data_IF_815464608626
#
_entry.id   IF_815464608626
#
_cell.length_a   1.000
_cell.length_b   1.000
_cell.length_c   1.000
_cell.angle_alpha   90.00
_cell.angle_beta   90.00
_cell.angle_gamma   90.00
#
_symmetry.space_group_name_H-M   'P 1'
#
loop_
_entity.id
_entity.type
_entity.pdbx_description
1 polymer ?
#
# COMPACT_ATOMS: atom_id res chain seq x y z
N UNK A 1 19.19 5.76 -10.22
CA UNK A 1 19.24 6.20 -9.02
C UNK A 1 19.15 5.23 -7.71
N UNK A 2 20.32 4.91 -6.63
CA UNK A 2 19.31 4.09 -5.75
C UNK A 2 19.07 4.24 -4.71
N UNK A 3 18.60 5.34 -4.45
CA UNK A 3 17.99 5.86 -3.21
C UNK A 3 16.98 6.87 -3.49
N UNK A 4 16.24 6.69 -4.50
CA UNK A 4 15.02 7.50 -4.58
C UNK A 4 13.52 6.57 -4.83
N UNK A 5 12.58 7.03 -3.91
CA UNK A 5 11.47 6.25 -4.09
C UNK A 5 10.43 7.40 -4.25
N UNK A 6 9.39 6.83 -5.47
CA UNK A 6 7.97 7.26 -6.06
C UNK A 6 6.67 7.13 -5.33
N UNK A 7 5.48 8.13 -5.75
CA UNK A 7 4.39 7.90 -5.27
C UNK A 7 4.03 6.66 -6.19
N UNK A 8 2.94 6.12 -5.70
CA UNK A 8 2.58 4.81 -6.45
C UNK A 8 1.68 5.50 -7.27
N UNK A 9 0.72 6.92 -7.30
CA UNK A 9 -0.36 7.44 -8.22
C UNK A 9 -0.10 8.47 -7.51
N UNK A 10 -0.11 9.69 -8.38
CA UNK A 10 -1.08 11.15 -7.90
C UNK A 10 -2.05 11.48 -8.58
N UNK A 11 -3.19 11.93 -7.46
CA UNK A 11 -4.44 11.90 -7.16
C UNK A 11 -4.78 13.35 -6.66
N UNK A 12 -5.37 14.21 -7.75
CA UNK A 12 -5.82 15.21 -7.44
C UNK A 12 -7.37 15.30 -7.12
N UNK A 13 -8.13 16.49 -6.63
CA UNK A 13 -9.37 16.89 -6.41
C UNK A 13 -9.38 18.10 -7.26
N UNK A 14 -10.37 18.58 -8.09
CA UNK A 14 -11.05 19.74 -8.47
C UNK A 14 -11.12 20.75 -7.78
N UNK A 15 -10.44 21.64 -7.67
CA UNK A 15 -10.34 22.96 -6.65
C UNK A 15 -9.43 23.10 -5.19
N UNK A 16 -8.64 21.48 -4.75
CA UNK A 16 -8.37 21.39 -3.97
C UNK A 16 -6.43 21.31 -4.12
N UNK A 17 -6.37 20.68 -5.41
CA UNK A 17 -5.01 20.13 -5.73
C UNK A 17 -4.77 18.61 -5.65
N UNK A 18 -3.63 18.29 -5.81
CA UNK A 18 -2.48 17.43 -5.87
C UNK A 18 -1.30 17.57 -4.52
N UNK A 19 -0.39 17.03 -4.35
CA UNK A 19 0.61 16.99 -4.14
C UNK A 19 1.72 15.72 -4.33
N UNK A 20 2.37 16.24 -5.00
CA UNK A 20 3.45 14.66 -5.31
C UNK A 20 4.79 14.76 -3.92
N UNK A 21 4.92 13.18 -3.93
CA UNK A 21 6.17 13.89 -2.66
C UNK A 21 6.59 12.59 -3.46
N UNK A 22 8.19 12.84 -3.45
CA UNK A 22 9.03 12.08 -3.85
C UNK A 22 10.24 11.84 -2.64
N UNK A 23 10.47 10.26 -2.02
CA UNK A 23 11.52 10.41 -0.96
C UNK A 23 13.17 10.34 -1.24
N UNK A 24 13.51 10.55 -0.36
CA UNK A 24 15.40 10.48 -1.04
C UNK A 24 15.78 10.69 0.13
N UNK A 25 16.92 9.50 0.48
CA UNK A 25 18.03 9.76 1.13
C UNK A 25 19.44 11.40 0.96
N UNK A 26 19.24 11.11 -0.52
CA UNK A 26 20.10 12.37 -1.14
C UNK A 26 19.16 14.07 -1.02
N UNK A 27 19.75 14.86 -1.63
CA UNK A 27 19.12 15.89 -1.94
C UNK A 27 18.94 15.66 -3.36
N UNK A 28 17.95 16.45 -3.67
CA UNK A 28 17.32 16.17 -5.25
C UNK A 28 16.66 17.08 -5.92
N UNK A 29 16.57 17.42 -6.90
CA UNK A 29 16.17 18.04 -7.54
C UNK A 29 14.88 17.59 -8.43
N UNK A 30 13.42 17.98 -7.98
CA UNK A 30 12.45 17.60 -9.16
C UNK A 30 11.84 18.26 -10.03
N UNK A 31 11.78 18.11 -11.45
CA UNK A 31 11.28 18.99 -12.38
C UNK A 31 10.35 18.40 -13.36
N UNK A 32 8.91 19.24 -13.65
CA UNK A 32 7.89 18.45 -13.64
C UNK A 32 7.57 18.97 -15.26
N UNK A 33 8.16 17.39 -16.31
CA UNK A 33 8.20 17.80 -17.85
C UNK A 33 7.29 18.05 -18.64
N UNK A 34 5.79 17.67 -17.91
CA UNK A 34 4.66 17.20 -18.39
C UNK A 34 3.59 16.88 -17.43
N UNK A 35 2.39 16.99 -17.24
CA UNK A 35 1.45 16.77 -16.37
C UNK A 35 -0.22 16.89 -17.27
N UNK A 36 -0.85 15.46 -16.82
CA UNK A 36 -1.72 15.76 -17.70
C UNK A 36 -3.09 17.14 -18.09
N UNK A 37 -3.53 16.98 -18.69
CA UNK A 37 -5.04 17.78 -18.99
C UNK A 37 -5.77 17.81 -17.87
N UNK A 38 -5.78 18.76 -16.95
CA UNK A 38 -6.61 19.07 -15.83
C UNK A 38 -5.83 18.86 -14.61
N UNK A 39 -4.32 18.80 -14.63
CA UNK A 39 -3.62 18.99 -13.56
C UNK A 39 -2.20 20.10 -13.82
N UNK A 40 -1.35 21.01 -13.19
CA UNK A 40 -0.56 22.00 -13.53
C UNK A 40 -0.14 22.24 -12.56
N UNK A 41 1.47 21.99 -12.59
CA UNK A 41 2.17 22.46 -11.27
C UNK A 41 2.35 23.86 -10.88
N UNK A 42 2.42 24.25 -9.94
CA UNK A 42 2.65 25.62 -9.22
C UNK A 42 4.02 25.86 -9.17
N UNK A 43 4.99 25.52 -9.04
CA UNK A 43 6.31 25.35 -9.42
C UNK A 43 6.76 24.69 -10.07
N UNK A 44 7.89 24.65 -11.22
CA UNK A 44 7.95 23.68 -12.35
C UNK A 44 9.40 22.90 -11.90
N UNK A 45 9.71 23.90 -10.83
CA UNK A 45 10.81 22.83 -10.35
C UNK A 45 10.84 22.87 -8.53
N UNK A 46 11.28 21.81 -7.84
CA UNK A 46 11.78 21.87 -6.19
C UNK A 46 12.79 20.89 -6.13
N UNK A 47 13.68 21.51 -5.37
CA UNK A 47 15.10 21.21 -3.98
C UNK A 47 14.76 21.25 -2.96
N UNK A 48 15.41 19.50 -2.92
CA UNK A 48 15.43 19.34 -0.85
C UNK A 48 15.74 18.31 -0.80
N UNK A 49 15.98 17.31 0.10
CA UNK A 49 16.14 16.36 0.93
C UNK A 49 15.25 15.86 1.84
N UNK A 50 15.01 14.60 2.12
CA UNK A 50 14.39 13.38 2.76
C UNK A 50 13.35 13.41 2.09
N UNK A 51 11.76 13.85 2.63
CA UNK A 51 10.60 14.40 1.63
C UNK A 51 10.51 15.86 0.74
N UNK A 52 10.40 15.42 -0.28
CA UNK A 52 10.53 16.59 -1.85
C UNK A 52 8.99 16.47 -2.20
N UNK A 53 8.47 17.96 -1.46
CA UNK A 53 6.98 17.97 -2.10
C UNK A 53 6.97 19.13 -3.15
N UNK A 54 6.04 18.57 -4.05
CA UNK A 54 5.51 19.56 -5.11
C UNK A 54 4.24 19.43 -4.98
N UNK A 55 3.61 20.73 -5.39
CA UNK A 55 2.57 21.21 -5.34
C UNK A 55 1.38 21.35 -6.93
N UNK A 56 0.83 20.35 -7.27
CA UNK A 56 -0.02 20.55 -7.94
C UNK A 56 -1.74 21.16 -8.25
N UNK A 57 -1.86 22.14 -9.24
CA UNK A 57 -3.12 22.56 -8.81
C UNK A 57 -4.00 21.79 -9.66
N UNK A 58 -5.53 21.14 -9.26
CA UNK A 58 -6.53 20.49 -10.22
C UNK A 58 -7.39 21.10 -10.53
N UNK A 59 -7.69 20.81 -12.16
CA UNK A 59 -8.53 22.37 -12.64
C UNK A 59 -9.84 21.49 -13.36
N UNK A 60 -9.33 20.84 -13.90
CA UNK A 60 -10.65 19.78 -14.36
C UNK A 60 -10.16 17.81 -14.43
N UNK A 61 -11.17 17.11 -14.42
CA UNK A 61 -11.49 15.44 -14.37
C UNK A 61 -10.63 15.17 -15.29
N UNK A 62 -9.40 14.35 -15.00
CA UNK A 62 -9.17 13.37 -15.39
C UNK A 62 -8.89 11.81 -15.17
N UNK A 63 -9.78 10.96 -16.17
CA UNK A 63 -9.60 9.76 -15.39
C UNK A 63 -8.31 8.85 -15.63
N UNK A 64 -7.54 9.34 -16.87
CA UNK A 64 -6.37 8.49 -16.90
C UNK A 64 -5.30 9.71 -17.19
N UNK A 65 -4.02 9.65 -16.69
CA UNK A 65 -3.10 10.39 -17.20
C UNK A 65 -1.71 10.32 -16.37
N UNK A 66 -0.76 10.59 -17.59
CA UNK A 66 0.42 9.99 -16.76
C UNK A 66 1.46 11.70 -16.64
N UNK A 67 1.68 11.84 -15.40
CA UNK A 67 2.63 12.84 -14.79
C UNK A 67 4.34 12.36 -15.21
N UNK A 68 4.81 12.86 -15.88
CA UNK A 68 6.19 13.26 -15.92
C UNK A 68 7.49 14.13 -15.67
N UNK A 69 8.32 13.09 -14.49
CA UNK A 69 9.21 14.03 -13.76
C UNK A 69 10.41 13.98 -14.09
N UNK A 70 11.44 14.78 -13.78
CA UNK A 70 12.58 14.42 -14.00
C UNK A 70 13.48 14.50 -12.47
N UNK A 71 13.78 13.92 -11.98
CA UNK A 71 14.76 13.79 -11.07
C UNK A 71 15.89 13.73 -11.02
N UNK A 72 16.84 15.20 -10.27
CA UNK A 72 18.04 14.41 -10.48
C UNK A 72 18.98 15.02 -8.77
N UNK A 73 19.87 13.71 -8.50
CA UNK A 73 20.67 14.08 -7.55
C UNK A 73 21.51 14.95 -7.84
N UNK A 74 21.64 15.81 -7.06
CA UNK A 74 22.67 17.53 -6.81
C UNK A 74 23.48 17.25 -6.44
N UNK A 75 24.73 16.30 -5.52
CA UNK A 75 25.27 15.47 -5.63
C UNK A 75 26.45 15.14 -6.76
N UNK A 76 25.51 14.53 -7.59
CA UNK A 76 26.41 13.66 -8.77
C UNK A 76 25.55 13.98 -9.78
N UNK A 77 24.53 14.89 -10.19
CA UNK A 77 24.17 15.32 -11.34
C UNK A 77 23.22 14.15 -11.96
N UNK A 78 23.33 12.94 -11.59
CA UNK A 78 22.88 11.62 -12.19
C UNK A 78 20.94 12.20 -12.25
N UNK A 79 20.45 11.95 -13.50
CA UNK A 79 19.29 12.18 -13.81
C UNK A 79 18.43 11.22 -14.03
N UNK A 80 17.46 10.95 -13.92
CA UNK A 80 16.18 9.72 -14.34
C UNK A 80 14.86 10.24 -14.64
N UNK A 81 14.10 9.71 -15.61
CA UNK A 81 12.76 10.32 -16.00
C UNK A 81 11.77 8.99 -15.52
N UNK A 82 10.90 9.54 -14.75
CA UNK A 82 9.96 8.77 -14.21
C UNK A 82 8.30 9.57 -14.82
N UNK A 83 7.33 8.22 -15.09
CA UNK A 83 6.37 8.24 -15.52
C UNK A 83 5.17 7.84 -14.46
N UNK A 84 4.35 9.08 -14.00
CA UNK A 84 3.73 8.44 -13.01
C UNK A 84 2.28 8.71 -13.17
N UNK A 85 1.50 7.49 -12.95
CA UNK A 85 -0.49 7.16 -13.23
C UNK A 85 -0.60 8.84 -12.47
N UNK A 86 -1.15 9.45 -12.81
CA UNK A 86 -2.38 10.51 -13.00
C UNK A 86 -3.75 10.60 -12.80
N UNK A 87 -4.46 10.93 -11.81
CA UNK A 87 -5.78 10.89 -12.05
C UNK A 87 -6.60 12.33 -11.34
N UNK A 88 -7.18 12.80 -12.07
CA UNK A 88 -8.16 14.10 -11.23
C UNK A 88 -9.76 14.04 -10.93
N UNK A 89 -10.01 13.76 -9.63
CA UNK A 89 -11.26 13.75 -9.51
C UNK A 89 -12.16 15.32 -9.55
N UNK A 90 -13.70 14.89 -9.34
CA UNK A 90 -14.35 15.89 -9.39
C UNK A 90 -14.69 16.17 -8.04
N UNK A 91 -14.93 17.11 -7.42
CA UNK A 91 -15.36 17.81 -6.20
C UNK A 91 -15.71 16.67 -5.34
N UNK A 92 -17.07 16.25 -6.15
CA UNK A 92 -18.47 15.35 -5.49
C UNK A 92 -18.21 13.97 -6.09
N UNK A 93 -17.10 13.10 -5.70
CA UNK A 93 -17.77 11.92 -6.23
C UNK A 93 -17.61 10.14 -5.49
N UNK A 94 -18.42 9.30 -5.93
CA UNK A 94 -18.42 8.57 -4.78
C UNK A 94 -16.78 7.20 -5.55
N UNK A 95 -16.12 6.64 -5.18
CA UNK A 95 -15.51 5.68 -6.23
C UNK A 95 -15.22 4.14 -4.96
N UNK A 96 -14.86 3.10 -5.89
CA UNK A 96 -15.18 1.99 -5.21
C UNK A 96 -13.37 1.40 -5.40
N UNK A 97 -13.27 1.04 -4.17
CA UNK A 97 -11.96 0.47 -3.82
C UNK A 97 -11.72 -1.20 -3.99
N UNK A 98 -11.09 -1.88 -5.13
CA UNK A 98 -11.22 -3.38 -5.16
C UNK A 98 -9.65 -3.59 -4.63
N UNK A 99 -10.14 -4.64 -3.46
CA UNK A 99 -8.90 -4.89 -2.55
C UNK A 99 -8.46 -6.32 -2.46
N UNK A 100 -7.66 -6.77 -2.79
CA UNK A 100 -6.98 -8.50 -2.36
C UNK A 100 -6.02 -8.08 -1.51
N UNK A 101 -5.99 -9.33 -0.40
CA UNK A 101 -5.32 -9.33 0.37
C UNK A 101 -4.28 -10.55 0.46
N UNK A 102 -3.30 -10.71 0.80
CA UNK A 102 -2.56 -11.76 1.07
C UNK A 102 -1.16 -11.60 2.18
N UNK A 103 -0.98 -12.00 3.15
CA UNK A 103 -0.08 -11.91 3.91
C UNK A 103 0.02 -13.55 4.34
N UNK A 104 1.24 -13.50 5.08
CA UNK A 104 1.44 -14.88 6.00
C UNK A 104 0.83 -15.12 7.61
N UNK A 105 0.39 -15.62 7.14
CA UNK A 105 -0.57 -16.62 8.43
C UNK A 105 0.60 -17.59 9.36
N UNK A 106 0.85 -17.16 10.15
CA UNK A 106 1.56 -18.04 10.94
C UNK A 106 1.04 -19.44 11.64
N UNK A 107 1.26 -20.18 12.19
CA UNK A 107 0.13 -21.56 11.90
C UNK A 107 -0.76 -21.68 11.16
N UNK A 108 -0.86 -21.22 10.06
CA UNK A 108 -1.87 -21.47 9.40
C UNK A 108 -1.25 -23.19 8.09
N UNK A 109 -2.23 -23.80 8.16
CA UNK A 109 -2.10 -24.77 6.94
C UNK A 109 -2.82 -24.30 6.13
N UNK A 110 -2.76 -24.66 5.08
CA UNK A 110 -3.57 -24.54 3.57
C UNK A 110 -4.09 -26.11 3.08
N UNK A 111 -3.64 -27.27 3.84
CA UNK A 111 -4.05 -28.52 3.77
C UNK A 111 -5.08 -29.15 3.37
N UNK A 112 -6.25 -28.70 4.90
CA UNK A 112 -7.40 -29.11 4.53
C UNK A 112 -8.05 -27.93 3.99
N UNK A 113 -8.14 -27.00 3.45
CA UNK A 113 -8.26 -26.31 2.45
C UNK A 113 -8.28 -26.71 0.70
N UNK A 114 -7.54 -27.61 0.38
CA UNK A 114 -7.29 -28.41 -0.91
C UNK A 114 -8.18 -28.79 -1.22
N UNK A 115 -9.19 -29.20 -0.90
CA UNK A 115 -10.41 -29.88 -1.04
C UNK A 115 -11.35 -29.01 -1.97
N UNK A 116 -10.98 -27.70 -1.91
CA UNK A 116 -12.41 -26.45 -2.13
C UNK A 116 -11.76 -26.25 -3.40
N UNK A 117 -9.92 -26.65 -3.70
CA UNK A 117 -9.39 -26.14 -5.10
C UNK A 117 -8.68 -26.63 -5.75
N UNK A 118 -9.06 -27.58 -5.55
CA UNK A 118 -7.95 -28.46 -7.30
C UNK A 118 -8.96 -27.89 -8.34
N UNK A 119 -7.91 -27.49 -8.97
CA UNK A 119 -7.28 -27.52 -10.53
C UNK A 119 -6.23 -28.42 -10.74
N UNK A 120 -6.25 -28.76 -12.19
CA UNK A 120 -5.27 -29.65 -12.21
C UNK A 120 -3.74 -28.79 -12.63
N UNK A 121 -4.15 -27.61 -12.54
CA UNK A 121 -2.22 -27.23 -13.16
C UNK A 121 -1.65 -25.92 -12.12
N UNK A 122 -2.31 -26.15 -10.75
CA UNK A 122 -1.25 -25.22 -10.01
C UNK A 122 -0.82 -26.09 -8.61
N UNK A 123 0.44 -26.29 -8.34
CA UNK A 123 0.99 -26.84 -7.27
C UNK A 123 0.76 -25.85 -5.95
N UNK A 124 0.04 -26.15 -4.95
CA UNK A 124 -0.16 -25.71 -4.01
C UNK A 124 1.59 -25.65 -3.30
N UNK A 125 2.01 -24.51 -3.47
CA UNK A 125 3.42 -23.65 -2.49
C UNK A 125 3.22 -24.46 -1.35
N UNK A 126 3.69 -25.68 -0.61
CA UNK A 126 3.93 -26.11 0.24
C UNK A 126 5.40 -25.96 1.08
N UNK A 127 5.28 -25.34 2.25
CA UNK A 127 6.57 -25.06 3.36
C UNK A 127 6.62 -26.38 4.61
N UNK A 128 7.73 -26.45 4.76
CA UNK A 128 7.80 -27.89 5.35
C UNK A 128 7.43 -27.79 7.25
N UNK A 129 7.03 -26.53 7.86
CA UNK A 129 7.20 -26.51 9.15
C UNK A 129 6.44 -25.30 9.96
N UNK A 130 5.84 -25.60 10.88
CA UNK A 130 5.52 -24.17 11.91
C UNK A 130 6.58 -22.81 12.53
N UNK A 131 7.60 -22.92 11.55
CA UNK A 131 8.87 -22.29 12.36
C UNK A 131 8.61 -20.79 10.75
N UNK A 132 7.72 -21.25 9.87
CA UNK A 132 7.33 -20.70 8.78
C UNK A 132 5.95 -19.95 8.92
N UNK A 133 5.21 -18.97 8.07
CA UNK A 133 3.68 -19.02 7.97
C UNK A 133 4.01 -19.09 6.69
N UNK A 134 2.48 -19.55 6.16
CA UNK A 134 1.85 -19.57 4.68
C UNK A 134 1.30 -18.35 4.09
N UNK A 135 1.43 -17.91 2.93
CA UNK A 135 0.21 -17.16 2.31
C UNK A 135 -0.75 -17.44 1.27
N UNK A 136 -1.59 -16.34 1.11
CA UNK A 136 -2.83 -17.58 0.14
C UNK A 136 -2.97 -16.51 -1.01
N UNK A 137 -1.47 -16.44 -1.78
CA UNK A 137 -1.25 -15.71 -3.06
C UNK A 137 -1.84 -16.30 -3.88
N UNK A 138 -1.69 -17.44 -4.39
CA UNK A 138 -2.60 -17.80 -5.35
C UNK A 138 -4.33 -17.97 -5.52
N UNK A 139 -4.73 -17.76 -3.88
CA UNK A 139 -5.92 -17.74 -4.08
C UNK A 139 -6.69 -16.41 -4.31
N UNK A 140 -5.88 -15.38 -3.54
CA UNK A 140 -6.16 -13.81 -3.89
C UNK A 140 -6.48 -13.64 -5.38
N UNK A 141 -5.62 -13.82 -5.86
CA UNK A 141 -5.65 -13.25 -7.38
C UNK A 141 -6.64 -14.44 -8.12
N UNK A 142 -7.64 -15.41 -7.47
CA UNK A 142 -8.75 -15.70 -8.54
C UNK A 142 -9.56 -14.58 -9.18
N UNK A 143 -9.97 -13.18 -8.92
CA UNK A 143 -10.81 -12.56 -8.98
C UNK A 143 -9.86 -11.34 -10.26
N UNK A 144 -8.76 -11.27 -9.87
CA UNK A 144 -7.66 -10.63 -10.53
C UNK A 144 -8.24 -10.26 -12.04
N UNK A 145 -7.86 -11.34 -12.68
CA UNK A 145 -8.18 -11.64 -14.13
C UNK A 145 -9.54 -11.14 -14.67
N UNK A 146 -10.46 -11.37 -13.86
CA UNK A 146 -11.64 -10.58 -14.13
C UNK A 146 -11.38 -8.85 -14.64
N UNK A 147 -10.92 -8.91 -13.14
CA UNK A 147 -10.59 -7.01 -12.92
C UNK A 147 -10.10 -6.46 -13.62
N UNK A 148 -8.67 -7.14 -14.34
CA UNK A 148 -7.64 -6.24 -15.18
C UNK A 148 -8.40 -6.72 -16.69
N UNK A 149 -8.84 -7.84 -16.74
CA UNK A 149 -10.18 -7.95 -18.03
C UNK A 149 -11.16 -6.33 -18.04
N UNK A 150 -11.21 -5.71 -17.35
CA UNK A 150 -11.97 -4.53 -17.30
C UNK A 150 -11.05 -3.64 -16.95
N UNK A 151 -10.10 -3.22 -17.24
CA UNK A 151 -9.17 -2.15 -16.81
C UNK A 151 -9.03 -1.88 -15.65
N UNK A 152 -9.80 -2.83 -14.64
CA UNK A 152 -9.94 -2.17 -13.25
C UNK A 152 -8.92 -2.48 -12.44
N UNK A 153 -8.12 -1.18 -12.03
CA UNK A 153 -7.07 -1.80 -10.98
C UNK A 153 -7.16 -2.14 -9.56
N UNK A 154 -6.29 -3.13 -8.85
CA UNK A 154 -6.42 -3.73 -7.50
C UNK A 154 -5.72 -3.19 -6.80
N UNK A 155 -6.08 -3.19 -5.15
CA UNK A 155 -4.60 -2.31 -4.10
C UNK A 155 -4.24 -4.15 -3.49
N UNK A 156 -3.25 -4.57 -4.16
CA UNK A 156 -2.91 -5.35 -2.83
C UNK A 156 -2.46 -5.25 -1.62
N UNK A 157 -3.01 -6.19 -0.80
CA UNK A 157 -2.48 -5.29 0.78
C UNK A 157 -1.63 -6.84 0.88
N UNK A 158 -0.10 -6.99 1.35
CA UNK A 158 0.63 -7.84 0.92
C UNK A 158 1.87 -7.61 2.13
N UNK A 159 2.71 -8.52 2.64
CA UNK A 159 3.03 -8.35 3.55
C UNK A 159 4.83 -8.47 2.73
N UNK A 160 5.63 -8.71 3.72
CA UNK A 160 7.40 -8.48 3.08
C UNK A 160 7.55 -10.07 2.17
N UNK A 161 7.00 -11.27 2.53
CA UNK A 161 6.98 -12.45 2.53
C UNK A 161 6.70 -12.42 0.45
N UNK A 162 4.86 -12.28 0.40
CA UNK A 162 4.52 -12.29 -0.52
C UNK A 162 4.84 -10.82 -1.82
N UNK A 163 5.46 -10.10 -1.25
CA UNK A 163 6.19 -8.77 -1.82
C UNK A 163 7.97 -9.47 -2.68
N UNK A 164 8.38 -10.27 -2.01
CA UNK A 164 9.64 -10.92 -2.07
C UNK A 164 9.84 -11.90 -3.35
N UNK A 165 8.08 -13.09 -3.41
CA UNK A 165 7.59 -13.76 -4.55
C UNK A 165 7.42 -12.92 -5.33
N UNK A 166 6.47 -11.67 -5.52
CA UNK A 166 5.70 -10.88 -6.15
C UNK A 166 5.93 -9.89 -6.72
N UNK A 167 6.68 -9.46 -6.26
CA UNK A 167 7.10 -7.90 -6.69
C UNK A 167 6.83 -7.78 -7.90
N UNK A 168 7.38 -8.16 -9.40
CA UNK A 168 7.90 -8.20 -10.56
C UNK A 168 6.48 -8.28 -11.06
N UNK A 169 5.62 -9.00 -10.34
CA UNK A 169 4.37 -9.56 -11.01
C UNK A 169 3.31 -8.34 -11.22
N UNK A 170 3.43 -7.84 -9.53
CA UNK A 170 2.61 -6.72 -9.34
C UNK A 170 2.86 -5.30 -9.51
N UNK A 171 4.33 -5.15 -10.16
CA UNK A 171 5.01 -3.94 -10.83
C UNK A 171 4.32 -4.12 -12.53
N UNK A 172 4.45 -5.53 -13.27
CA UNK A 172 3.89 -5.84 -14.43
C UNK A 172 2.56 -4.94 -14.55
N UNK A 173 1.54 -5.46 -13.40
CA UNK A 173 0.42 -5.20 -13.52
C UNK A 173 0.39 -3.53 -13.15
N UNK A 174 0.99 -3.06 -11.89
CA UNK A 174 0.56 -1.67 -11.65
C UNK A 174 0.98 -0.79 -13.09
N UNK A 175 2.14 -1.14 -14.09
CA UNK A 175 2.42 -0.61 -15.23
C UNK A 175 1.28 -0.51 -16.34
N UNK A 176 0.36 -1.90 -16.11
CA UNK A 176 -0.52 -2.15 -17.34
C UNK A 176 -2.25 -1.44 -16.35
N UNK A 177 -2.07 -2.16 -15.44
CA UNK A 177 -3.92 -1.92 -15.33
C UNK A 177 -4.18 -0.16 -14.12
N UNK A 178 -2.50 -0.27 -13.52
CA UNK A 178 -2.26 0.93 -12.79
C UNK A 178 -2.60 0.21 -10.47
N UNK A 179 -2.49 -1.33 -10.99
CA UNK A 179 -2.42 -1.80 -9.27
C UNK A 179 -1.85 -0.85 -8.49
N UNK A 180 -1.68 -0.91 -7.31
CA UNK A 180 -1.55 -0.37 -5.76
C UNK A 180 -0.73 -1.63 -5.08
N UNK A 181 -0.11 -1.16 -4.01
CA UNK A 181 0.45 -1.93 -2.94
C UNK A 181 0.27 -1.06 -1.43
N UNK A 182 -0.12 -2.24 -1.00
CA UNK A 182 -0.47 -1.50 0.57
C UNK A 182 0.15 -2.71 1.21
N UNK A 183 0.76 -2.21 2.51
CA UNK A 183 1.60 -3.23 3.48
C UNK A 183 0.36 -3.83 4.52
N UNK A 184 0.11 -5.06 4.35
CA UNK A 184 -0.27 -6.01 5.42
C UNK A 184 0.34 -6.76 6.28
N UNK A 185 0.27 -6.83 7.71
CA UNK A 185 1.47 -7.21 8.06
C UNK A 185 0.89 -8.54 8.42
N UNK A 186 2.08 -9.51 8.95
CA UNK A 186 2.28 -10.93 8.81
C UNK A 186 1.17 -11.05 10.29
N UNK A 187 0.36 -12.02 10.31
CA UNK A 187 -0.90 -12.18 10.84
C UNK A 187 -0.71 -13.80 11.81
N UNK A 188 -2.05 -14.01 12.39
CA UNK A 188 -1.80 -15.24 13.17
C UNK A 188 -3.41 -15.81 12.69
N UNK A 189 -3.08 -16.98 12.53
CA UNK A 189 -4.85 -18.23 12.13
C UNK A 189 -5.16 -18.60 13.24
N UNK A 190 -6.54 -18.62 13.36
CA UNK A 190 -7.77 -18.75 14.12
C UNK A 190 -7.68 -18.41 15.47
N UNK A 191 -6.22 -17.80 15.92
CA UNK A 191 -5.84 -17.07 17.12
C UNK A 191 -5.08 -16.10 17.13
N UNK A 192 -5.29 -15.15 17.58
CA UNK A 192 -4.33 -14.15 17.55
C UNK A 192 -4.09 -14.03 19.03
N UNK A 193 -2.83 -14.70 19.66
CA UNK A 193 -2.31 -14.35 21.17
C UNK A 193 -2.65 -12.63 21.65
N UNK A 194 -1.96 -12.09 20.86
CA UNK A 194 -1.46 -10.79 20.43
C UNK A 194 -2.74 -9.98 20.41
N UNK A 195 -2.84 -8.98 21.47
CA UNK A 195 -4.12 -7.95 20.99
C UNK A 195 -2.91 -6.85 21.01
N UNK A 196 -3.09 -6.27 19.47
CA UNK A 196 -1.68 -5.43 19.87
C UNK A 196 -1.89 -3.74 20.26
N UNK A 197 -3.51 -3.39 20.23
CA UNK A 197 -4.07 -2.13 20.72
C UNK A 197 -3.87 -2.51 22.64
N UNK A 198 -3.97 -3.94 23.04
CA UNK A 198 -3.59 -4.33 24.53
C UNK A 198 -2.26 -4.59 25.08
N UNK A 199 -1.73 -5.36 24.47
CA UNK A 199 -0.51 -6.12 24.96
C UNK A 199 0.69 -5.47 24.65
N UNK A 200 0.68 -4.31 23.61
CA UNK A 200 1.91 -4.08 23.20
C UNK A 200 1.78 -2.33 23.01
N UNK A 201 3.20 -1.90 23.06
CA UNK A 201 3.54 -0.39 23.55
C UNK A 201 3.55 -0.04 22.13
N UNK A 202 3.47 1.53 21.73
CA UNK A 202 3.90 1.91 20.46
C UNK A 202 4.96 1.53 20.07
N UNK A 203 6.28 1.44 20.64
CA UNK A 203 7.46 2.03 19.98
C UNK A 203 7.69 0.05 20.37
N UNK A 204 7.31 -0.93 20.52
CA UNK A 204 7.28 -2.21 20.35
C UNK A 204 6.31 -2.66 19.18
N UNK A 205 5.63 -1.94 18.44
CA UNK A 205 4.65 -2.01 17.21
C UNK A 205 5.27 -1.97 16.16
N UNK A 206 6.20 -0.48 16.44
CA UNK A 206 7.00 0.24 15.65
C UNK A 206 8.61 -0.72 15.17
N UNK A 207 8.85 -1.36 16.35
CA UNK A 207 10.44 -2.04 15.85
C UNK A 207 9.93 -3.66 15.55
N UNK A 208 8.85 -3.73 15.68
CA UNK A 208 8.05 -5.48 14.98
C UNK A 208 7.63 -5.30 13.52
N UNK A 209 7.09 -3.79 12.71
CA UNK A 209 6.24 -3.46 12.07
C UNK A 209 8.05 -3.10 10.90
N UNK A 210 8.68 -2.12 10.94
CA UNK A 210 9.63 -1.57 10.77
C UNK A 210 10.20 -2.42 9.60
N UNK A 211 10.93 -3.42 10.19
CA UNK A 211 11.78 -4.44 9.69
C UNK A 211 10.83 -4.98 8.17
N UNK A 212 9.55 -5.86 8.68
CA UNK A 212 8.71 -5.73 7.21
C UNK A 212 8.16 -5.06 6.46
N UNK A 213 8.18 -3.36 6.79
CA UNK A 213 7.94 -2.57 5.70
C UNK A 213 9.13 -1.99 4.85
N UNK A 214 10.46 -2.47 5.56
CA UNK A 214 11.41 -1.98 4.70
C UNK A 214 12.11 -3.23 3.71
N UNK A 215 12.22 -4.34 4.49
CA UNK A 215 11.84 -5.91 3.76
C UNK A 215 10.93 -5.63 2.08
N UNK A 216 9.50 -5.69 2.41
CA UNK A 216 8.41 -5.19 1.72
C UNK A 216 8.85 -4.27 -0.04
N UNK A 217 9.54 -2.61 0.23
CA UNK A 217 10.04 -1.45 -0.16
C UNK A 217 11.17 -1.85 -0.79
N UNK A 218 11.73 -3.13 -0.05
CA UNK A 218 13.11 -3.69 -0.65
C UNK A 218 13.12 -4.47 -1.92
N UNK A 219 12.08 -5.31 -1.83
CA UNK A 219 11.54 -6.51 -2.85
C UNK A 219 11.58 -5.30 -4.24
N UNK A 220 10.57 -4.26 -3.97
CA UNK A 220 10.12 -3.33 -4.80
C UNK A 220 11.25 -2.79 -5.33
N UNK A 221 11.94 -2.37 -4.64
CA UNK A 221 13.12 -1.71 -5.67
C UNK A 221 14.14 -2.35 -6.30
N UNK A 222 13.61 -3.52 -5.93
CA UNK A 222 14.76 -5.00 -7.00
C UNK A 222 13.81 -4.90 -8.17
N UNK A 223 12.88 -4.26 -8.76
CA UNK A 223 11.56 -4.92 -9.48
C UNK A 223 11.84 -3.49 -10.60
N UNK A 224 12.99 -2.75 -10.49
CA UNK A 224 12.77 -1.09 -11.19
C UNK A 224 11.55 -0.24 -10.77
N UNK A 225 10.87 -0.50 -9.64
CA UNK A 225 9.90 0.06 -9.32
C UNK A 225 9.89 0.48 -7.96
N UNK A 226 10.84 1.47 -7.45
CA UNK A 226 11.04 2.00 -5.47
C UNK A 226 9.75 2.58 -5.15
N UNK A 227 8.78 1.76 -4.87
CA UNK A 227 7.98 2.01 -4.40
C UNK A 227 8.20 2.61 -2.82
N UNK A 228 7.01 3.96 -2.65
CA UNK A 228 7.15 3.99 -1.27
C UNK A 228 5.63 3.65 -0.87
N UNK A 229 5.57 3.39 0.25
CA UNK A 229 3.99 2.20 0.80
C UNK A 229 3.43 3.59 1.66
N UNK A 230 2.60 3.47 1.04
CA UNK A 230 1.36 5.09 1.83
C UNK A 230 0.71 4.08 2.58
N UNK A 231 -0.39 3.70 2.90
CA UNK A 231 -1.23 2.68 3.46
C UNK A 231 -1.02 1.19 4.05
N UNK A 232 -1.44 1.08 4.89
CA UNK A 232 -1.20 -0.33 5.94
C UNK A 232 -3.03 -0.87 5.95
N UNK A 233 -3.03 -2.25 6.27
CA UNK A 233 -4.10 -2.81 6.23
C UNK A 233 -3.89 -3.32 7.55
N UNK A 234 -5.07 -3.68 7.98
CA UNK A 234 -5.71 -5.05 9.51
C UNK A 234 -6.53 -5.44 9.22
N UNK A 235 -6.49 -7.17 8.99
CA UNK A 235 -7.50 -8.06 8.76
C UNK A 235 -7.72 -8.30 10.43
N UNK A 236 -9.09 -9.40 10.40
CA UNK A 236 -9.07 -9.89 11.62
C UNK A 236 -7.85 -10.89 12.41
N UNK A 237 -7.09 -11.39 11.38
CA UNK A 237 -5.57 -12.00 11.98
C UNK A 237 -4.33 -11.50 12.16
N UNK A 238 -4.48 -10.18 11.94
CA UNK A 238 -3.41 -8.85 12.22
C UNK A 238 -3.63 -8.67 13.93
N UNK A 239 -4.49 -8.68 14.40
CA UNK A 239 -5.43 -8.50 15.95
C UNK A 239 -5.44 -6.74 16.05
N UNK A 240 -6.81 -6.48 16.43
CA UNK A 240 -7.26 -5.55 17.40
C UNK A 240 -6.62 -4.23 16.65
N UNK A 241 -6.56 -4.05 15.57
CA UNK A 241 -5.83 -2.67 15.38
C UNK A 241 -6.56 -1.44 16.84
N UNK A 242 -6.33 -0.37 17.10
CA UNK A 242 -6.24 0.27 17.76
C UNK A 242 -5.52 1.76 17.99
N UNK A 243 -5.45 2.57 18.81
CA UNK A 243 -4.56 3.95 19.14
C UNK A 243 -3.05 3.54 18.72
N UNK A 244 -2.70 2.58 19.65
CA UNK A 244 -1.30 2.37 19.46
C UNK A 244 -0.89 1.76 17.80
N UNK A 245 -1.59 0.71 17.36
CA UNK A 245 -1.22 0.46 15.95
C UNK A 245 -1.42 1.60 15.06
N UNK A 246 -2.76 2.53 14.93
CA UNK A 246 -2.68 3.62 14.74
C UNK A 246 -1.57 4.55 14.84
N UNK A 247 -0.89 4.87 15.83
CA UNK A 247 0.24 5.82 16.53
C UNK A 247 1.80 5.50 16.14
N UNK A 248 1.89 3.93 15.66
CA UNK A 248 2.65 3.11 15.21
C UNK A 248 2.86 3.04 13.31
N UNK A 249 1.62 3.11 13.24
CA UNK A 249 1.29 3.54 11.55
C UNK A 249 1.87 4.90 11.02
N UNK A 250 1.65 5.98 11.99
CA UNK A 250 1.67 7.46 11.66
C UNK A 250 3.00 7.62 11.80
N UNK A 251 3.94 7.06 12.70
CA UNK A 251 5.34 6.85 13.10
C UNK A 251 6.36 6.06 12.14
N UNK A 252 5.28 5.45 11.44
CA UNK A 252 6.14 4.67 9.81
C UNK A 252 6.01 5.72 8.81
N UNK A 253 5.55 6.64 8.57
CA UNK A 253 4.93 7.39 7.86
C UNK A 253 3.58 6.97 6.80
N UNK A 254 2.62 6.28 7.28
CA UNK A 254 1.59 5.97 6.52
C UNK A 254 0.34 7.04 7.08
N UNK A 255 -0.19 7.09 6.02
CA UNK A 255 -1.08 8.10 6.09
C UNK A 255 -2.54 7.70 5.84
N UNK A 256 -2.37 6.71 5.73
CA UNK A 256 -3.98 5.82 5.45
C UNK A 256 -3.98 3.80 6.35
N UNK A 257 -5.14 4.11 6.32
CA UNK A 257 -5.36 2.95 7.16
C UNK A 257 -6.49 1.94 6.59
N UNK A 258 -6.38 0.48 6.50
CA UNK A 258 -7.63 0.32 5.89
C UNK A 258 -8.16 -1.23 6.61
N UNK A 259 -9.13 -1.31 6.87
CA UNK A 259 -9.90 -2.36 7.57
C UNK A 259 -10.40 -2.85 9.13
N UNK A 260 -10.98 -1.80 9.31
CA UNK A 260 -11.96 -1.15 10.26
C UNK A 260 -13.21 -2.03 9.91
N UNK A 261 -13.90 -2.94 10.59
CA UNK A 261 -15.20 -2.95 11.14
C UNK A 261 -15.99 -2.79 11.81
N UNK A 262 -17.01 -2.05 10.98
CA UNK A 262 -17.63 -1.72 11.96
C UNK A 262 -18.88 -2.22 12.82
N UNK A 263 -19.19 -3.24 12.36
CA UNK A 263 -20.11 -3.90 12.41
C UNK A 263 -19.95 -5.72 12.73
N UNK A 264 -18.72 -5.74 13.17
CA UNK A 264 -18.24 -6.97 13.82
C UNK A 264 -18.59 -7.33 15.05
N UNK A 265 -19.94 -8.24 15.32
CA UNK A 265 -20.43 -8.85 16.36
C UNK A 265 -19.87 -9.95 17.14
N UNK A 266 -18.72 -10.86 15.93
CA UNK A 266 -18.69 -12.31 16.48
C UNK A 266 -17.37 -12.88 16.20
N UNK A 267 -16.34 -11.73 15.52
CA UNK A 267 -15.16 -12.60 15.52
C UNK A 267 -14.08 -12.45 16.69
N UNK A 268 -14.12 -13.11 17.29
CA UNK A 268 -13.45 -13.67 19.00
C UNK A 268 -12.19 -13.16 19.64
N UNK A 269 -11.66 -12.28 18.69
CA UNK A 269 -10.14 -11.62 19.24
C UNK A 269 -9.97 -10.31 18.94
N UNK A 270 -10.43 -9.68 17.50
CA UNK A 270 -9.22 -8.61 16.88
C UNK A 270 -9.79 -7.84 16.29
N UNK A 271 -11.59 -7.41 15.84
CA UNK A 271 -11.73 -5.80 15.45
C UNK A 271 -13.15 -5.69 16.30
N UNK A 272 -12.93 -4.62 17.35
CA UNK A 272 -14.05 -4.21 18.18
C UNK A 272 -14.05 -2.95 18.11
N UNK A 273 -14.35 -2.24 16.65
CA UNK A 273 -14.48 -1.11 16.05
C UNK A 273 -16.25 -0.92 16.17
N UNK A 274 -17.01 -1.19 16.62
CA UNK A 274 -18.65 -1.25 17.25
C UNK A 274 -18.41 0.99 17.50
N UNK A 275 -19.38 1.22 16.45
CA UNK A 275 -19.38 2.71 16.67
C UNK A 275 -18.46 3.78 15.78
N UNK A 276 -17.75 3.23 15.46
CA UNK A 276 -17.18 3.69 14.46
C UNK A 276 -17.69 4.38 13.01
N UNK A 277 -17.35 5.44 12.20
CA UNK A 277 -17.74 5.81 10.70
C UNK A 277 -18.17 4.67 9.89
N UNK A 278 -18.79 3.98 9.35
CA UNK A 278 -18.78 3.43 8.14
C UNK A 278 -17.71 3.34 6.75
N UNK A 279 -17.84 4.71 6.60
CA UNK A 279 -16.86 5.36 5.88
C UNK A 279 -15.60 6.20 5.99
N UNK A 280 -14.75 6.52 5.24
CA UNK A 280 -13.99 7.32 5.85
C UNK A 280 -13.46 8.47 6.67
N UNK A 281 -12.93 8.12 7.76
CA UNK A 281 -12.91 9.40 8.62
C UNK A 281 -11.41 9.39 9.31
N UNK A 282 -11.02 10.80 9.77
CA UNK A 282 -10.00 10.88 10.12
C UNK A 282 -10.26 10.76 12.18
N UNK A 283 -9.50 9.82 12.87
CA UNK A 283 -9.93 9.40 14.04
C UNK A 283 -8.97 10.50 14.95
N UNK A 284 -9.63 11.11 16.10
CA UNK A 284 -9.01 12.01 17.24
C UNK A 284 -7.82 11.21 17.50
N UNK A 285 -7.01 12.31 18.02
CA UNK A 285 -5.51 11.86 18.25
C UNK A 285 -6.03 11.58 19.58
N UNK A 286 -5.58 10.36 20.26
CA UNK A 286 -5.33 9.30 21.20
C UNK A 286 -6.81 8.57 21.49
N UNK A 287 -7.70 8.75 20.84
CA UNK A 287 -8.55 8.23 20.41
C UNK A 287 -9.17 7.44 19.21
N UNK A 288 -8.65 6.81 19.09
CA UNK A 288 -9.47 5.66 17.51
C UNK A 288 -10.22 4.88 17.98
#
# INVERSE_FOLDING_TARGET
>A
MQNVQYPQSIVGIVGKGATLVVRSTDSIRIEVLNAPDGMRPRTTEVTGAGEVSLELTARNRCESGITRIRVTNTNTNESEEVAIPTKVWGPRMSFVCLVQSSNVHIGWDPRPMAQYYRRDDDELVMYPGDSGGNHAWVHARKLERVFHKHNTPITWLIDDAVAEEQATQIRDWHGRYGDAVAFLPRSFFYYNKRNYNLTSGTDELIDALRPQVRALESAFAGTDWPLYCRTMGADQWVGSPGTRFVEAADALGFEGLWGIGYDHDTCDTSMYHKGTPWDVYKPRQGNF
#
